data_IF_725736104375
#
_entry.id   IF_725736104375
#
_cell.length_a   1.000
_cell.length_b   1.000
_cell.length_c   1.000
_cell.angle_alpha   90.00
_cell.angle_beta   90.00
_cell.angle_gamma   90.00
#
_symmetry.space_group_name_H-M   'P 1'
#
loop_
_entity.id
_entity.type
_entity.pdbx_description
1 polymer ?
#
# COMPACT_ATOMS: atom_id res chain seq x y z
N UNK A 1 -7.88 -2.50 -9.41
CA UNK A 1 -7.55 -1.55 -8.57
C UNK A 1 -9.21 -1.15 -8.38
N UNK A 2 -9.13 -0.45 -7.15
CA UNK A 2 -10.39 0.07 -6.69
C UNK A 2 -10.41 1.51 -6.84
N UNK A 3 -11.31 1.95 -7.41
CA UNK A 3 -11.61 2.92 -8.08
C UNK A 3 -12.13 4.02 -6.71
N UNK A 4 -11.75 5.15 -6.47
CA UNK A 4 -12.48 6.34 -5.45
C UNK A 4 -13.31 7.23 -5.81
N UNK A 5 -14.73 7.14 -5.58
CA UNK A 5 -15.41 7.95 -6.04
C UNK A 5 -15.90 8.81 -4.72
N UNK A 6 -15.43 10.96 -4.72
CA UNK A 6 -15.70 11.43 -4.35
C UNK A 6 -16.47 12.78 -4.34
N UNK A 7 -17.20 12.52 -5.33
CA UNK A 7 -18.47 13.59 -5.61
C UNK A 7 -19.32 12.61 -5.66
N UNK A 8 -20.82 12.09 -4.95
CA UNK A 8 -21.92 12.14 -5.28
C UNK A 8 -22.71 12.92 -6.58
N UNK A 9 -22.70 13.78 -6.37
CA UNK A 9 -23.73 14.91 -7.58
C UNK A 9 -23.02 14.60 -8.98
N UNK A 10 -21.72 14.16 -9.50
CA UNK A 10 -21.17 14.61 -10.40
C UNK A 10 -20.67 12.79 -10.75
N UNK A 11 -21.66 11.50 -10.71
CA UNK A 11 -21.18 9.94 -10.65
C UNK A 11 -20.79 9.99 -12.49
N UNK A 12 -21.68 10.47 -13.28
CA UNK A 12 -21.68 10.44 -14.62
C UNK A 12 -20.70 11.62 -15.10
N UNK A 13 -19.94 12.40 -14.14
CA UNK A 13 -19.04 13.72 -15.00
C UNK A 13 -17.71 13.09 -14.10
N UNK A 14 -17.23 12.11 -14.17
CA UNK A 14 -16.18 11.25 -13.65
C UNK A 14 -15.09 11.97 -12.35
N UNK A 15 -15.58 12.34 -11.67
CA UNK A 15 -15.19 12.73 -10.48
C UNK A 15 -15.00 11.35 -9.60
N UNK A 16 -14.11 10.78 -10.00
CA UNK A 16 -13.55 9.27 -9.68
C UNK A 16 -11.64 9.45 -9.82
N UNK A 17 -11.22 8.75 -9.19
CA UNK A 17 -9.64 8.24 -9.39
C UNK A 17 -9.74 6.97 -9.33
N UNK A 18 -8.55 6.07 -9.81
CA UNK A 18 -8.07 4.80 -9.67
C UNK A 18 -7.04 4.76 -9.33
N UNK A 19 -6.37 5.09 -7.65
CA UNK A 19 -4.92 4.43 -7.23
C UNK A 19 -4.39 3.57 -7.60
N UNK A 20 -3.16 3.39 -7.67
CA UNK A 20 -2.91 1.97 -7.95
C UNK A 20 -2.49 1.06 -6.51
N UNK A 21 -2.47 1.57 -5.44
CA UNK A 21 -2.98 1.47 -4.07
C UNK A 21 -3.52 2.38 -3.17
N UNK A 22 -4.22 2.11 -2.44
CA UNK A 22 -4.17 2.96 -1.20
C UNK A 22 -4.74 2.65 0.23
N UNK A 23 -4.66 2.91 1.01
CA UNK A 23 -4.84 2.44 2.69
C UNK A 23 -6.14 3.83 3.09
N UNK A 24 -6.72 2.96 3.47
CA UNK A 24 -8.14 4.00 4.59
C UNK A 24 -8.04 3.22 6.21
N UNK A 25 -7.48 4.07 7.20
CA UNK A 25 -7.41 3.36 8.16
C UNK A 25 -8.43 3.24 9.16
N UNK A 26 -9.13 2.83 9.90
CA UNK A 26 -9.91 2.67 11.08
C UNK A 26 -11.60 2.24 10.59
N UNK A 27 -11.32 1.71 9.20
CA UNK A 27 -12.82 1.27 8.78
C UNK A 27 -12.55 -0.25 8.56
N UNK A 28 -13.86 -1.11 8.30
CA UNK A 28 -14.19 -2.81 8.93
C UNK A 28 -13.64 -3.38 7.42
N UNK A 29 -12.67 -4.48 7.50
CA UNK A 29 -11.70 -5.52 6.49
C UNK A 29 -13.20 -5.68 5.83
N UNK A 30 -13.92 -5.49 4.71
CA UNK A 30 -14.73 -6.22 4.13
C UNK A 30 -14.38 -6.00 2.48
N UNK A 31 -15.12 -7.34 1.85
CA UNK A 31 -14.77 -6.77 0.29
C UNK A 31 -15.89 -5.69 -0.34
N UNK A 32 -15.31 -4.62 -0.70
CA UNK A 32 -15.42 -3.78 -2.01
C UNK A 32 -15.41 -3.65 -3.12
N UNK A 33 -16.02 -3.29 -3.85
CA UNK A 33 -15.93 -2.81 -5.74
C UNK A 33 -15.72 -2.02 -5.94
N UNK A 34 -16.02 -0.55 -5.30
CA UNK A 34 -15.38 0.87 -5.04
C UNK A 34 -15.36 1.56 -3.87
N UNK A 35 -14.58 2.24 -3.36
CA UNK A 35 -14.26 3.23 -2.51
C UNK A 35 -15.46 4.73 -2.64
N UNK A 36 -16.61 4.79 -2.69
CA UNK A 36 -17.69 5.94 -2.21
C UNK A 36 -17.21 6.63 -1.22
N UNK A 37 -16.89 7.71 -0.90
CA UNK A 37 -16.79 8.57 0.08
C UNK A 37 -17.80 8.91 1.13
N UNK A 38 -18.83 8.78 0.58
CA UNK A 38 -20.30 9.29 1.27
C UNK A 38 -21.03 7.74 1.63
N UNK A 39 -20.42 7.00 1.35
CA UNK A 39 -20.85 5.57 1.41
C UNK A 39 -19.80 5.24 3.11
N UNK A 40 -18.25 5.51 2.96
CA UNK A 40 -17.51 4.86 3.65
C UNK A 40 -17.59 6.33 4.59
N UNK A 41 -18.65 7.15 5.40
CA UNK A 41 -18.22 8.25 6.33
C UNK A 41 -17.75 9.00 5.76
N UNK A 42 -17.52 9.29 4.66
CA UNK A 42 -16.59 10.76 4.42
C UNK A 42 -15.10 10.25 4.50
N UNK A 43 -14.68 9.12 4.65
CA UNK A 43 -13.38 8.84 4.75
C UNK A 43 -12.41 8.73 3.85
N UNK A 44 -11.52 9.63 3.37
CA UNK A 44 -10.60 9.91 2.46
C UNK A 44 -9.28 8.69 2.27
N UNK A 45 -8.90 7.99 1.19
CA UNK A 45 -7.67 7.66 2.19
C UNK A 45 -6.09 7.84 2.42
N UNK A 46 -5.71 7.63 3.92
CA UNK A 46 -4.58 8.27 4.58
C UNK A 46 -3.20 7.85 3.31
N UNK A 47 -3.32 6.91 3.01
CA UNK A 47 -1.84 6.75 1.87
C UNK A 47 -2.63 6.68 0.50
N UNK A 48 -1.83 6.91 -0.53
CA UNK A 48 -1.54 6.74 -1.48
C UNK A 48 -0.21 6.75 -2.49
N UNK A 49 -0.40 5.23 -3.44
CA UNK A 49 0.99 4.98 -3.86
C UNK A 49 0.47 4.76 -5.70
N UNK A 50 1.05 5.94 -6.34
CA UNK A 50 1.22 5.50 -7.95
C UNK A 50 2.42 4.83 -8.58
N UNK A 51 1.83 3.96 -9.68
CA UNK A 51 3.01 3.60 -10.35
C UNK A 51 3.41 4.02 -11.33
N UNK A 52 4.41 4.75 -11.75
CA UNK A 52 4.09 5.63 -12.72
C UNK A 52 4.61 4.77 -14.05
N UNK A 53 4.71 5.50 -15.15
CA UNK A 53 4.39 4.74 -16.21
C UNK A 53 4.71 6.29 -17.72
N UNK A 54 5.63 5.79 -18.83
CA UNK A 54 5.70 6.75 -19.69
C UNK A 54 4.60 7.32 -19.70
N UNK A 55 3.26 7.19 -19.74
CA UNK A 55 2.15 7.68 -20.50
C UNK A 55 1.60 8.40 -19.41
N UNK A 56 1.33 7.88 -17.76
CA UNK A 56 0.93 8.83 -16.78
C UNK A 56 1.98 9.28 -15.60
N UNK A 57 3.18 9.29 -16.04
CA UNK A 57 4.23 10.36 -15.10
C UNK A 57 3.72 11.99 -14.68
N UNK A 58 3.88 12.31 -15.93
CA UNK A 58 3.21 13.72 -15.99
C UNK A 58 2.12 14.12 -15.13
N UNK A 59 0.86 12.99 -15.30
CA UNK A 59 -0.37 13.54 -14.41
C UNK A 59 -0.15 13.07 -13.35
N UNK A 60 0.47 12.01 -12.41
CA UNK A 60 0.90 11.41 -11.26
C UNK A 60 1.66 12.42 -10.47
N UNK A 61 2.79 13.04 -11.31
CA UNK A 61 3.61 14.07 -10.78
C UNK A 61 3.06 15.57 -10.29
N UNK A 62 2.13 15.93 -11.48
CA UNK A 62 1.11 17.14 -11.61
C UNK A 62 -0.58 16.90 -11.20
N UNK A 63 -0.89 16.84 -11.67
CA UNK A 63 -2.55 16.89 -11.23
C UNK A 63 -2.96 16.24 -10.55
N UNK A 64 -2.70 14.78 -10.65
CA UNK A 64 -3.04 13.50 -9.57
C UNK A 64 -2.24 14.52 -7.97
N UNK A 65 -1.56 14.50 -7.99
CA UNK A 65 -1.02 15.04 -6.83
C UNK A 65 -1.72 16.21 -6.26
N UNK A 66 -1.78 17.35 -7.00
CA UNK A 66 -2.78 18.77 -6.27
C UNK A 66 -3.95 18.18 -6.11
N UNK A 67 -4.56 17.38 -6.76
CA UNK A 67 -5.96 16.59 -6.21
C UNK A 67 -5.50 15.93 -4.79
N UNK A 68 -4.73 15.07 -4.80
CA UNK A 68 -4.90 14.56 -3.89
C UNK A 68 -4.11 15.58 -2.33
N UNK A 69 -3.55 16.39 -3.07
CA UNK A 69 -3.32 17.28 -1.64
C UNK A 69 -4.69 18.19 -1.11
N UNK A 70 -5.31 18.36 -2.51
CA UNK A 70 -6.09 19.96 -1.93
C UNK A 70 -7.69 19.20 -1.86
N UNK A 71 -7.67 17.96 -2.53
CA UNK A 71 -9.28 17.29 -2.38
C UNK A 71 -9.59 16.34 -1.45
N UNK A 72 -8.56 15.56 -1.61
CA UNK A 72 -8.43 14.23 -0.71
C UNK A 72 -8.11 14.56 0.64
N UNK A 73 -7.02 15.37 0.80
CA UNK A 73 -5.98 15.98 1.96
C UNK A 73 -5.68 14.51 2.48
N UNK A 74 -5.00 14.04 1.68
CA UNK A 74 -4.09 12.69 1.64
C UNK A 74 -3.10 12.91 2.59
N UNK A 75 -2.75 12.36 3.72
CA UNK A 75 -1.71 12.43 4.81
C UNK A 75 -0.44 12.10 3.82
N UNK A 76 -0.04 10.54 3.42
CA UNK A 76 0.75 10.64 2.67
C UNK A 76 0.58 10.57 1.64
N UNK A 77 1.24 10.61 0.35
CA UNK A 77 1.43 10.21 -1.02
C UNK A 77 2.55 9.82 -1.33
N UNK A 78 2.81 8.91 -2.29
CA UNK A 78 4.06 8.13 -2.70
C UNK A 78 3.48 8.05 -4.50
N UNK A 79 4.86 8.03 -4.87
CA UNK A 79 5.01 7.36 -6.34
C UNK A 79 6.29 6.95 -6.66
N UNK A 80 6.50 5.76 -7.75
CA UNK A 80 7.32 4.31 -7.76
C UNK A 80 7.31 4.70 -8.84
N UNK A 81 8.29 4.58 -10.00
CA UNK A 81 8.62 4.24 -11.30
C UNK A 81 9.46 2.95 -11.70
N UNK A 82 8.60 2.12 -11.86
CA UNK A 82 9.34 0.63 -12.04
C UNK A 82 10.33 0.90 -12.81
N UNK A 83 10.31 1.46 -14.31
CA UNK A 83 11.93 1.23 -15.13
C UNK A 83 12.48 1.75 -14.48
N UNK A 84 12.98 3.45 -13.89
CA UNK A 84 14.13 4.30 -13.75
C UNK A 84 14.10 3.88 -12.38
N UNK A 85 12.98 3.21 -11.28
CA UNK A 85 13.40 2.85 -10.56
C UNK A 85 13.55 4.08 -9.59
N UNK A 86 12.73 4.94 -10.08
CA UNK A 86 12.81 6.73 -9.45
C UNK A 86 11.64 6.95 -8.02
N UNK A 87 11.93 6.85 -6.85
CA UNK A 87 10.98 7.03 -5.66
C UNK A 87 11.15 8.15 -5.31
N UNK A 88 9.82 8.76 -4.55
CA UNK A 88 9.15 9.81 -3.97
C UNK A 88 8.02 9.68 -2.98
N UNK A 89 8.10 10.38 -1.89
CA UNK A 89 7.23 10.77 -1.03
C UNK A 89 7.42 11.77 -0.47
N UNK A 90 5.89 11.86 -0.10
CA UNK A 90 5.04 13.30 0.36
C UNK A 90 4.30 12.91 1.50
N UNK A 91 4.45 14.02 2.71
CA UNK A 91 3.62 13.93 3.34
C UNK A 91 2.72 16.05 3.83
N UNK A 92 1.65 15.59 4.27
CA UNK A 92 0.90 16.47 4.38
C UNK A 92 0.83 17.52 5.61
N UNK A 93 1.48 18.49 5.65
CA UNK A 93 1.88 19.31 6.40
C UNK A 93 1.14 20.69 6.73
N UNK A 94 0.52 21.33 7.17
CA UNK A 94 -0.53 22.41 7.17
C UNK A 94 -1.12 22.51 5.31
N UNK A 95 -1.71 21.77 4.87
CA UNK A 95 -2.41 21.41 3.56
C UNK A 95 -1.60 21.58 2.44
N UNK A 96 -0.13 21.51 2.43
CA UNK A 96 0.74 21.17 1.58
C UNK A 96 1.70 20.24 1.26
N UNK A 97 1.93 19.60 0.73
CA UNK A 97 3.16 18.28 0.71
C UNK A 97 4.25 18.74 0.48
N UNK A 98 4.91 18.24 2.07
CA UNK A 98 6.68 18.29 2.21
C UNK A 98 6.89 16.61 1.39
N UNK A 99 8.30 17.53 0.85
CA UNK A 99 9.16 15.85 0.00
C UNK A 99 9.52 15.27 1.61
N UNK A 100 9.27 14.12 1.75
CA UNK A 100 9.90 13.00 2.73
C UNK A 100 11.51 13.03 2.25
N UNK A 101 12.05 13.24 3.25
CA UNK A 101 13.66 13.00 3.29
C UNK A 101 13.64 11.35 3.10
N UNK A 102 14.83 10.81 2.39
CA UNK A 102 14.90 9.07 2.75
C UNK A 102 16.21 8.93 3.99
N UNK A 103 15.97 7.63 5.00
CA UNK A 103 16.99 7.55 5.88
C UNK A 103 17.93 7.20 5.02
N UNK A 104 19.16 6.20 5.52
CA UNK A 104 21.01 5.75 5.09
C UNK A 104 20.31 4.76 3.97
N UNK A 105 19.23 3.98 4.12
CA UNK A 105 19.45 3.02 2.88
C UNK A 105 18.35 3.51 2.38
N UNK A 106 17.86 4.24 2.02
CA UNK A 106 17.18 5.23 1.16
C UNK A 106 15.58 4.96 1.18
N UNK A 107 15.05 4.78 2.22
CA UNK A 107 13.51 4.66 2.32
C UNK A 107 13.14 5.31 3.35
N UNK A 108 11.55 6.27 2.82
CA UNK A 108 11.00 7.02 3.26
C UNK A 108 9.62 6.30 4.11
N UNK A 109 9.79 7.15 5.29
CA UNK A 109 8.87 6.82 6.74
C UNK A 109 7.23 7.71 6.34
N UNK A 110 6.29 6.66 5.98
CA UNK A 110 5.39 6.60 6.38
C UNK A 110 4.30 6.76 7.83
N UNK A 111 3.95 8.38 7.92
CA UNK A 111 3.30 8.47 9.42
C UNK A 111 2.17 7.63 9.81
N UNK A 112 1.34 7.57 8.56
CA UNK A 112 0.00 6.84 8.70
C UNK A 112 0.06 5.30 9.11
N UNK A 113 1.35 4.67 8.35
CA UNK A 113 1.44 3.35 8.48
C UNK A 113 2.55 2.68 9.40
N UNK A 114 3.25 3.56 9.74
CA UNK A 114 4.26 3.23 10.81
C UNK A 114 5.25 2.84 10.07
N UNK A 115 5.56 2.43 8.82
CA UNK A 115 6.27 1.38 8.11
C UNK A 115 6.91 2.66 6.93
N UNK A 116 8.30 1.80 6.74
CA UNK A 116 8.94 2.51 5.67
C UNK A 116 8.93 1.85 4.70
N UNK A 117 8.50 2.82 3.48
CA UNK A 117 8.41 2.37 2.02
C UNK A 117 9.83 2.77 1.10
N UNK A 118 10.42 1.67 0.55
CA UNK A 118 11.79 1.61 -0.04
C UNK A 118 11.91 0.63 -1.30
N UNK A 119 12.96 0.71 -1.83
CA UNK A 119 12.88 0.13 -3.31
C UNK A 119 14.38 -1.49 -2.72
N UNK A 120 13.28 -2.69 -2.74
CA UNK A 120 14.26 -3.95 -2.79
C UNK A 120 13.68 -4.99 -3.90
N UNK A 121 14.99 -5.70 -4.79
CA UNK A 121 14.40 -6.55 -5.80
C UNK A 121 13.96 -5.20 -7.01
N UNK A 122 14.34 -4.28 -7.29
CA UNK A 122 13.85 -3.86 -7.95
C UNK A 122 11.94 -3.05 -7.87
N UNK A 123 11.66 -3.42 -6.75
CA UNK A 123 10.22 -3.30 -6.13
C UNK A 123 10.02 -2.60 -5.20
N UNK A 124 9.03 -1.63 -4.99
CA UNK A 124 8.40 -0.78 -4.14
C UNK A 124 8.31 -1.97 -2.83
N UNK A 125 8.31 -1.98 -1.76
CA UNK A 125 8.38 -2.79 -0.50
C UNK A 125 8.35 -2.44 0.69
N UNK A 126 7.45 -2.78 1.38
CA UNK A 126 7.18 -2.15 2.82
C UNK A 126 8.24 -2.96 3.85
N UNK A 127 8.75 -1.76 5.02
CA UNK A 127 9.76 -2.18 5.52
C UNK A 127 8.78 -2.05 7.12
N UNK A 128 9.44 -2.45 8.68
CA UNK A 128 9.13 -2.38 9.82
C UNK A 128 9.97 -1.38 9.98
N UNK A 129 9.68 -0.70 11.55
CA UNK A 129 10.76 0.52 12.00
C UNK A 129 11.61 0.30 12.13
N UNK A 130 12.19 -1.31 12.74
CA UNK A 130 13.26 -1.57 12.79
C UNK A 130 14.05 -2.04 11.69
N UNK A 131 13.66 -2.01 10.15
CA UNK A 131 14.32 -1.85 8.97
C UNK A 131 14.00 -3.60 8.29
N UNK A 132 12.85 -4.49 8.87
CA UNK A 132 12.71 -5.86 8.81
C UNK A 132 12.07 -5.55 7.54
N UNK A 133 11.97 -6.44 6.60
CA UNK A 133 11.37 -6.46 5.04
C UNK A 133 10.08 -7.36 5.55
N UNK A 134 8.93 -6.47 5.23
CA UNK A 134 7.38 -7.24 5.51
C UNK A 134 7.69 -7.77 4.19
N UNK A 135 7.14 -9.30 4.11
CA UNK A 135 6.58 -10.32 3.21
C UNK A 135 5.75 -10.16 3.05
N UNK A 136 5.20 -10.23 1.34
CA UNK A 136 3.80 -10.27 0.40
C UNK A 136 3.27 -11.33 1.02
N UNK A 137 2.07 -11.42 0.30
CA UNK A 137 0.94 -12.32 1.24
C UNK A 137 1.44 -13.56 0.39
N UNK A 138 2.01 -13.63 -0.93
CA UNK A 138 2.16 -14.80 -1.70
C UNK A 138 3.97 -15.32 -0.88
N UNK A 139 4.77 -14.66 -0.49
CA UNK A 139 6.15 -14.63 0.45
C UNK A 139 5.27 -15.60 1.92
N UNK A 140 4.66 -14.94 2.93
CA UNK A 140 4.30 -15.16 3.62
C UNK A 140 3.73 -16.58 3.45
N UNK A 141 2.71 -16.83 2.60
CA UNK A 141 2.35 -18.06 2.35
C UNK A 141 3.28 -19.04 1.87
N UNK A 142 3.93 -18.97 1.38
CA UNK A 142 4.71 -20.15 0.83
C UNK A 142 6.06 -20.32 2.23
N UNK A 143 6.22 -19.25 3.12
CA UNK A 143 7.32 -19.70 4.30
C UNK A 143 6.16 -20.31 4.92
N UNK A 144 4.63 -20.00 5.74
CA UNK A 144 4.03 -20.70 6.38
C UNK A 144 4.38 -22.24 5.64
N UNK A 145 3.83 -22.65 4.68
CA UNK A 145 3.94 -24.01 3.54
C UNK A 145 5.19 -24.79 3.97
N UNK A 146 6.10 -24.12 3.91
CA UNK A 146 7.65 -24.72 4.04
C UNK A 146 7.59 -24.80 5.94
N UNK A 147 7.29 -24.14 6.14
CA UNK A 147 7.07 -24.23 7.85
C UNK A 147 6.41 -25.82 8.23
N UNK A 148 5.34 -25.56 7.15
CA UNK A 148 4.19 -26.75 7.80
C UNK A 148 5.48 -28.07 7.13
N UNK A 149 5.38 -28.04 6.41
CA UNK A 149 6.52 -29.28 5.95
C UNK A 149 7.34 -29.43 5.91
N UNK A 150 8.17 -28.92 7.19
CA UNK A 150 9.37 -28.85 7.49
C UNK A 150 8.90 -29.92 9.41
N UNK A 151 7.99 -29.66 10.18
CA UNK A 151 7.36 -29.81 11.02
C UNK A 151 6.42 -30.93 10.71
N UNK A 152 5.86 -31.56 9.58
CA UNK A 152 5.02 -32.32 9.44
C UNK A 152 6.33 -33.58 9.05
N UNK A 153 7.45 -32.97 8.58
CA UNK A 153 8.65 -34.38 8.30
C UNK A 153 9.45 -34.57 9.59
N UNK A 154 9.08 -33.22 10.87
CA UNK A 154 9.53 -33.77 11.87
C UNK A 154 8.80 -34.78 13.02
N UNK A 155 7.58 -34.29 12.92
CA UNK A 155 6.41 -35.26 13.41
C UNK A 155 6.61 -37.10 12.92
N UNK A 156 6.90 -37.38 11.48
CA UNK A 156 6.85 -38.17 11.08
C UNK A 156 8.60 -39.26 11.13
N UNK A 157 9.37 -38.15 11.63
CA UNK A 157 10.36 -38.71 12.49
C UNK A 157 10.45 -39.49 13.71
N UNK A 158 9.50 -38.34 14.80
CA UNK A 158 9.05 -38.82 15.92
C UNK A 158 8.21 -39.88 16.32
N UNK A 159 8.12 -40.32 14.89
CA UNK A 159 6.66 -41.79 14.82
C UNK A 159 5.32 -40.97 15.07
N UNK A 160 5.19 -39.68 15.42
CA UNK A 160 3.79 -38.75 15.20
C UNK A 160 2.89 -39.00 13.84
N UNK A 161 2.04 -39.57 14.17
CA UNK A 161 1.21 -39.13 12.52
C UNK A 161 0.46 -37.41 12.58
N UNK A 162 1.14 -36.82 11.31
CA UNK A 162 0.56 -35.04 11.54
C UNK A 162 -1.00 -35.72 11.27
N UNK A 163 -1.30 -35.99 10.51
CA UNK A 163 -2.69 -36.46 10.07
C UNK A 163 -3.64 -37.27 11.20
N UNK A 164 -2.94 -37.49 12.33
CA UNK A 164 -3.93 -37.92 13.58
C UNK A 164 -4.42 -36.83 15.08
N UNK A 165 -4.01 -35.78 14.37
CA UNK A 165 -3.66 -34.73 15.05
C UNK A 165 -4.96 -33.44 15.03
N UNK A 166 -6.55 -34.17 14.45
CA UNK A 166 -7.30 -33.21 14.10
C UNK A 166 -8.44 -34.36 15.20
N UNK A 167 -8.58 -33.52 16.24
CA UNK A 167 -9.85 -33.71 16.79
C UNK A 167 -10.09 -32.25 17.83
#
# INVERSE_FOLDING_TARGET
>A
NLTVYYNAQRLKNRDFRGPDFFVVLGTDPKPRRSWMIWEEGGKYPNLIVELLSSSTASNDRGPKKILYQDTFRTPDYFWFDPESLEFQGFHLVDGLYQALEPNEQGRLWSQQLQLFLGIHNRQLRFFTADGELIPTPEEAAADERQRNEKLTAKLRELGVDPDAVTE
#
